data_IF_436285788904
#
_entry.id   IF_436285788904
#
_cell.length_a   1.000
_cell.length_b   1.000
_cell.length_c   1.000
_cell.angle_alpha   90.00
_cell.angle_beta   90.00
_cell.angle_gamma   90.00
#
_symmetry.space_group_name_H-M   'P 1'
#
loop_
_entity.id
_entity.type
_entity.pdbx_description
1 polymer ?
#
# COMPACT_ATOMS: atom_id res chain seq x y z
N UNK A 1 -23.63 -8.45 6.97
CA UNK A 1 -22.16 -8.02 7.09
C UNK A 1 -20.81 -8.30 6.71
N UNK A 2 -21.40 -9.45 5.67
CA UNK A 2 -20.77 -9.78 4.52
C UNK A 2 -19.78 -8.89 3.44
N UNK A 3 -20.76 -8.42 3.12
CA UNK A 3 -20.60 -7.30 2.13
C UNK A 3 -19.71 -5.92 2.62
N UNK A 4 -19.68 -5.60 3.78
CA UNK A 4 -18.61 -4.46 4.67
C UNK A 4 -17.73 -5.11 4.76
N UNK A 5 -17.46 -6.21 5.42
CA UNK A 5 -16.26 -6.91 5.34
C UNK A 5 -15.44 -6.81 4.40
N UNK A 6 -16.07 -7.41 2.79
CA UNK A 6 -15.17 -7.17 1.31
C UNK A 6 -14.60 -5.85 1.34
N UNK A 7 -15.72 -5.03 1.71
CA UNK A 7 -15.54 -3.27 0.98
C UNK A 7 -13.71 -2.82 1.96
N UNK A 8 -14.14 -3.02 3.28
CA UNK A 8 -13.24 -3.33 4.27
C UNK A 8 -11.95 -3.58 3.67
N UNK A 9 -11.44 -4.90 3.39
CA UNK A 9 -10.62 -5.83 2.94
C UNK A 9 -9.84 -4.94 1.80
N UNK A 10 -10.84 -5.07 1.04
CA UNK A 10 -10.23 -4.06 -0.40
C UNK A 10 -9.38 -2.97 -0.25
N UNK A 11 -10.26 -1.78 0.50
CA UNK A 11 -9.60 -0.67 1.24
C UNK A 11 -8.41 -0.80 2.23
N UNK A 12 -7.97 -2.07 2.56
CA UNK A 12 -7.37 -2.20 3.39
C UNK A 12 -5.69 -2.52 2.29
N UNK A 13 -6.42 -3.39 1.31
CA UNK A 13 -5.28 -3.59 0.05
C UNK A 13 -4.76 -2.47 -0.64
N UNK A 14 -5.53 -1.62 -0.90
CA UNK A 14 -5.45 -0.80 -1.73
C UNK A 14 -4.51 0.63 -1.32
N UNK A 15 -5.17 0.65 0.16
CA UNK A 15 -4.12 1.69 1.29
C UNK A 15 -2.35 0.84 1.38
N UNK A 16 -2.53 -0.43 1.79
CA UNK A 16 -1.24 -1.37 1.73
C UNK A 16 -0.44 -1.04 0.36
N UNK A 17 -0.60 -1.28 -0.95
CA UNK A 17 -0.37 -0.54 -2.07
C UNK A 17 0.18 0.55 -1.98
N UNK A 18 -0.79 1.52 -1.82
CA UNK A 18 -0.37 2.83 -1.96
C UNK A 18 0.85 3.11 -0.73
N UNK A 19 0.80 2.75 0.68
CA UNK A 19 1.84 2.69 1.59
C UNK A 19 3.15 2.33 1.08
N UNK A 20 3.10 1.13 0.18
CA UNK A 20 4.16 0.54 -0.22
C UNK A 20 5.11 1.21 -1.35
N UNK A 21 4.17 2.04 -2.71
CA UNK A 21 4.84 3.18 -3.38
C UNK A 21 5.31 3.73 -2.92
N UNK A 22 4.76 4.71 -1.27
CA UNK A 22 5.07 5.97 -0.88
C UNK A 22 6.39 5.73 -0.29
N UNK A 23 6.56 4.55 0.69
CA UNK A 23 7.77 4.05 1.25
C UNK A 23 8.75 3.84 0.40
N UNK A 24 8.59 2.97 -0.67
CA UNK A 24 9.62 2.99 -1.83
C UNK A 24 10.19 3.70 -2.54
N UNK A 25 9.21 5.46 -2.60
CA UNK A 25 9.80 6.48 -3.19
C UNK A 25 10.82 7.14 -2.12
N UNK A 26 10.35 7.02 -1.05
CA UNK A 26 10.94 7.81 -0.21
C UNK A 26 12.54 6.89 0.48
N UNK A 27 12.07 5.80 0.06
CA UNK A 27 13.47 4.81 0.32
C UNK A 27 14.51 4.81 -0.89
N UNK A 28 13.81 5.34 -2.43
CA UNK A 28 14.57 5.28 -3.33
C UNK A 28 15.54 6.66 -3.33
N UNK A 29 14.86 7.43 -2.84
CA UNK A 29 15.67 9.02 -2.62
C UNK A 29 16.25 9.22 -1.39
N UNK A 30 16.54 8.02 -0.46
CA UNK A 30 17.33 7.94 0.74
C UNK A 30 18.15 7.10 0.08
N UNK A 31 18.44 6.05 -0.44
CA UNK A 31 19.43 5.66 -1.20
C UNK A 31 20.36 6.10 -2.50
N UNK A 32 19.45 6.68 -3.40
CA UNK A 32 20.15 7.68 -3.95
C UNK A 32 20.77 8.94 -3.39
N UNK A 33 20.63 9.57 -2.40
CA UNK A 33 21.01 10.23 -1.95
C UNK A 33 22.44 10.48 -0.49
N UNK A 34 22.85 9.08 -0.80
CA UNK A 34 24.06 8.37 -0.53
C UNK A 34 23.92 8.56 1.40
N UNK A 35 22.74 8.36 1.84
CA UNK A 35 22.06 8.39 3.38
C UNK A 35 22.76 9.40 3.71
N UNK A 36 22.92 10.81 2.93
CA UNK A 36 23.01 12.32 3.20
C UNK A 36 21.25 12.99 3.56
N UNK A 37 20.87 12.68 3.06
CA UNK A 37 19.29 13.06 3.37
C UNK A 37 18.64 12.06 4.50
N UNK A 38 18.19 12.36 5.48
CA UNK A 38 17.62 12.00 6.66
C UNK A 38 16.06 12.17 6.65
N UNK A 39 15.30 11.38 6.08
CA UNK A 39 14.03 12.26 6.00
C UNK A 39 13.23 12.17 7.11
N UNK A 40 12.45 13.39 7.11
CA UNK A 40 11.47 13.21 9.00
C UNK A 40 12.68 13.66 9.64
N UNK A 41 13.55 14.16 9.90
CA UNK A 41 14.58 14.36 11.22
C UNK A 41 14.27 15.42 11.53
N UNK A 42 14.14 15.74 12.83
CA UNK A 42 14.90 14.89 14.25
C UNK A 42 13.71 13.35 14.34
N UNK A 43 12.65 13.75 14.02
CA UNK A 43 11.62 12.82 14.58
C UNK A 43 12.13 11.35 14.19
N UNK A 44 11.83 11.03 12.96
CA UNK A 44 12.39 10.06 12.23
C UNK A 44 14.18 9.12 12.36
N UNK A 45 14.45 8.33 13.44
CA UNK A 45 15.76 8.48 13.57
C UNK A 45 16.69 8.21 12.19
N UNK A 46 15.94 6.85 11.61
CA UNK A 46 16.88 6.69 10.40
C UNK A 46 16.00 6.08 8.86
N UNK A 47 15.89 6.88 7.53
CA UNK A 47 15.02 6.36 6.83
C UNK A 47 14.89 4.97 6.23
N UNK A 48 15.94 3.76 6.60
CA UNK A 48 15.80 2.87 6.73
C UNK A 48 14.66 1.92 6.92
N UNK A 49 13.98 2.67 8.07
CA UNK A 49 12.37 2.16 8.86
C UNK A 49 11.33 2.21 7.99
N UNK A 50 11.55 2.80 6.92
CA UNK A 50 10.32 2.35 5.89
C UNK A 50 10.65 1.27 5.51
N UNK A 51 11.43 0.33 5.46
CA UNK A 51 11.41 -0.56 5.07
C UNK A 51 10.39 -1.56 5.86
N UNK A 52 10.12 -1.39 6.99
CA UNK A 52 9.06 -2.22 7.95
C UNK A 52 7.78 -1.96 7.71
N UNK A 53 7.33 -0.22 7.07
CA UNK A 53 6.29 0.17 6.41
C UNK A 53 5.61 -0.88 5.53
N UNK A 54 6.30 -1.05 4.38
CA UNK A 54 6.51 -1.81 3.57
C UNK A 54 6.42 -3.25 3.80
N UNK A 55 7.15 -3.93 4.32
CA UNK A 55 6.77 -5.39 5.42
C UNK A 55 5.46 -5.38 5.71
N UNK A 56 5.07 -4.39 6.52
CA UNK A 56 3.45 -4.64 7.64
C UNK A 56 2.88 -4.17 6.10
N UNK A 57 2.52 -3.35 5.37
CA UNK A 57 1.79 -3.58 3.86
C UNK A 57 1.63 -4.26 3.34
N UNK A 58 2.65 -5.72 2.50
CA UNK A 58 2.60 -6.29 1.99
C UNK A 58 2.14 -8.00 3.14
N UNK A 59 1.96 -7.89 4.72
CA UNK A 59 1.61 -8.53 5.57
C UNK A 59 0.09 -8.31 5.88
N UNK A 60 -0.34 -6.88 5.75
CA UNK A 60 -2.10 -6.33 5.37
C UNK A 60 -2.40 -6.85 4.74
N UNK A 61 -1.93 -6.87 3.28
CA UNK A 61 -2.18 -7.33 2.09
C UNK A 61 -2.80 -8.69 1.92
N UNK A 62 -1.81 -9.70 2.58
CA UNK A 62 -1.95 -10.90 2.94
C UNK A 62 -3.21 -10.93 3.50
N UNK A 63 -3.35 -11.01 4.66
CA UNK A 63 -4.24 -10.87 5.63
C UNK A 63 -5.46 -10.42 5.52
N UNK A 64 -5.71 -9.00 4.75
CA UNK A 64 -7.02 -8.58 4.30
C UNK A 64 -7.42 -9.98 3.21
N UNK A 65 -6.72 -9.84 2.31
CA UNK A 65 -7.15 -11.03 1.28
C UNK A 65 -8.00 -12.24 1.86
N UNK A 66 -7.05 -12.95 2.82
CA UNK A 66 -7.56 -13.95 3.61
C UNK A 66 -8.87 -13.77 4.40
N UNK A 67 -8.93 -12.77 5.03
CA UNK A 67 -10.43 -12.42 5.76
C UNK A 67 -11.43 -11.56 4.84
N UNK A 68 -10.94 -11.36 3.66
CA UNK A 68 -11.91 -10.79 2.80
C UNK A 68 -12.62 -11.97 1.46
N UNK A 69 -12.35 -12.94 2.10
CA UNK A 69 -12.81 -13.96 1.41
C UNK A 69 -13.89 -14.89 2.03
N UNK A 70 -14.87 -13.84 1.13
CA UNK A 70 -16.65 -14.18 1.30
C UNK A 70 -17.58 -15.13 0.09
N UNK A 71 -18.29 -16.17 0.70
CA UNK A 71 -18.68 -16.75 -0.61
C UNK A 71 -19.62 -15.51 -0.70
N UNK A 72 -19.81 -14.78 -1.62
CA UNK A 72 -21.03 -13.86 -2.29
C UNK A 72 -21.33 -14.74 -3.78
N UNK A 73 -22.21 -15.30 -3.49
CA UNK A 73 -23.02 -16.33 -4.53
C UNK A 73 -23.23 -15.23 -5.85
N UNK A 74 -23.17 -14.40 -5.72
CA UNK A 74 -23.44 -13.70 -7.10
C UNK A 74 -22.60 -12.40 -7.40
N UNK A 75 -21.66 -12.59 -8.82
CA UNK A 75 -20.64 -11.52 -9.17
C UNK A 75 -19.40 -12.62 -8.67
N UNK A 76 -19.29 -13.82 -8.79
CA UNK A 76 -18.36 -14.53 -9.49
C UNK A 76 -17.50 -13.93 -10.75
N UNK A 77 -17.63 -13.64 -11.26
CA UNK A 77 -17.77 -12.57 -13.03
C UNK A 77 -16.24 -11.49 -12.45
N UNK A 78 -14.86 -12.16 -12.48
CA UNK A 78 -13.81 -12.07 -12.73
C UNK A 78 -13.89 -9.92 -12.10
N UNK A 79 -13.72 -10.21 -10.76
CA UNK A 79 -12.90 -8.62 -10.37
C UNK A 79 -11.68 -8.18 -10.73
N UNK A 80 -10.85 -9.58 -10.55
CA UNK A 80 -9.60 -9.66 -11.73
C UNK A 80 -9.75 -8.95 -12.71
N UNK A 81 -10.80 -9.15 -14.04
CA UNK A 81 -11.21 -8.89 -15.29
C UNK A 81 -11.36 -7.53 -15.35
N UNK A 82 -12.21 -6.53 -14.33
CA UNK A 82 -11.93 -5.25 -13.94
C UNK A 82 -11.18 -4.56 -13.52
N UNK A 83 -10.28 -5.25 -13.36
CA UNK A 83 -9.17 -4.54 -12.51
C UNK A 83 -7.93 -5.04 -14.03
N UNK A 84 -7.96 -5.64 -14.81
CA UNK A 84 -7.33 -5.76 -15.81
C UNK A 84 -7.88 -4.52 -16.52
N UNK A 85 -8.93 -4.17 -16.82
CA UNK A 85 -9.69 -3.10 -17.93
C UNK A 85 -9.45 -1.49 -17.24
N UNK A 86 -9.57 -1.78 -16.24
CA UNK A 86 -9.65 -0.58 -15.09
C UNK A 86 -7.62 0.21 -15.21
N UNK A 87 -7.26 -0.95 -14.70
CA UNK A 87 -5.60 -0.98 -15.11
C UNK A 87 -5.12 -0.72 -16.94
N UNK A 88 -5.84 -0.85 -17.46
CA UNK A 88 -5.83 -0.99 -19.08
C UNK A 88 -6.54 0.39 -19.48
N UNK A 89 -7.45 0.77 -18.62
CA UNK A 89 -7.75 2.08 -19.24
C UNK A 89 -7.22 3.39 -18.61
N UNK A 90 -6.54 2.84 -17.03
CA UNK A 90 -5.77 4.13 -16.59
C UNK A 90 -4.32 4.04 -17.61
N UNK A 91 -3.97 3.13 -17.77
CA UNK A 91 -2.82 3.16 -18.59
C UNK A 91 -2.83 3.82 -20.08
N UNK A 92 -3.88 3.40 -20.64
CA UNK A 92 -3.97 4.47 -22.09
C UNK A 92 -4.76 5.96 -21.84
N UNK A 93 -5.33 6.52 -20.68
CA UNK A 93 -5.35 7.71 -20.21
C UNK A 93 -4.31 8.19 -19.63
N UNK A 94 -3.38 7.65 -19.09
CA UNK A 94 -1.54 8.22 -19.05
C UNK A 94 -1.01 8.40 -20.02
N UNK A 95 -1.23 7.68 -21.43
CA UNK A 95 -0.65 7.40 -22.73
C UNK A 95 -0.77 9.19 -23.30
N UNK A 96 -2.47 8.68 -22.95
CA UNK A 96 -2.87 9.95 -23.97
C UNK A 96 -3.03 11.39 -23.53
N UNK A 97 -3.11 11.66 -22.30
CA UNK A 97 -3.20 13.22 -21.00
C UNK A 97 -1.97 13.09 -20.98
N UNK A 98 -0.73 12.20 -20.03
CA UNK A 98 -0.04 12.46 -19.51
C UNK A 98 1.45 11.43 -19.57
N UNK A 99 1.79 11.29 -20.92
CA UNK A 99 2.23 10.19 -21.55
C UNK A 99 3.97 10.30 -20.81
N UNK A 100 4.33 11.48 -19.85
CA UNK A 100 5.61 11.67 -18.97
C UNK A 100 5.56 10.82 -17.50
N UNK A 101 4.26 10.67 -17.33
CA UNK A 101 3.94 9.76 -15.72
C UNK A 101 3.50 8.11 -15.89
N UNK A 102 4.02 7.68 -17.03
CA UNK A 102 4.14 6.20 -17.23
C UNK A 102 5.24 5.62 -16.45
N UNK A 103 6.50 6.57 -16.20
CA UNK A 103 7.53 5.89 -14.94
C UNK A 103 7.03 6.45 -14.08
N UNK A 104 6.07 7.76 -13.34
CA UNK A 104 5.57 8.18 -12.21
C UNK A 104 4.57 7.23 -11.57
N UNK A 105 4.53 6.22 -12.62
CA UNK A 105 3.04 4.97 -11.83
C UNK A 105 4.23 4.25 -10.51
N UNK A 106 5.20 4.50 -10.62
CA UNK A 106 6.17 3.52 -9.90
C UNK A 106 6.77 4.51 -8.61
N UNK A 107 6.60 5.86 -9.12
CA UNK A 107 7.05 7.20 -8.04
C UNK A 107 6.32 8.38 -8.23
N UNK A 108 5.25 7.43 -7.31
CA UNK A 108 4.12 8.80 -6.73
C UNK A 108 4.28 10.22 -6.14
N UNK A 109 5.26 10.39 -5.19
CA UNK A 109 5.95 11.42 -4.96
C UNK A 109 6.20 12.79 -5.46
N UNK A 110 6.30 12.50 -7.07
CA UNK A 110 6.94 13.36 -7.82
C UNK A 110 5.87 14.01 -8.73
N UNK A 111 4.43 13.63 -8.03
CA UNK A 111 3.67 13.74 -9.04
C UNK A 111 3.44 15.51 -8.72
N UNK A 112 3.40 16.18 -7.44
CA UNK A 112 2.89 17.34 -7.33
C UNK A 112 3.84 18.66 -8.13
N UNK A 113 5.23 17.98 -7.96
CA UNK A 113 6.35 18.78 -8.27
C UNK A 113 6.26 19.75 -10.11
N UNK A 114 5.79 18.24 -10.78
CA UNK A 114 5.95 18.26 -11.73
C UNK A 114 4.90 19.67 -12.85
N UNK A 115 3.66 19.27 -12.66
CA UNK A 115 2.37 19.83 -13.19
C UNK A 115 1.28 20.03 -12.24
N UNK A 116 0.88 21.40 -11.87
CA UNK A 116 -0.39 21.39 -10.78
C UNK A 116 -1.87 21.67 -11.78
N UNK A 117 -1.51 21.71 -12.93
CA UNK A 117 -3.09 21.63 -13.56
C UNK A 117 -3.88 20.63 -14.23
N UNK A 118 -2.73 19.71 -14.17
CA UNK A 118 -3.26 18.05 -14.98
C UNK A 118 -3.32 17.24 -13.43
N UNK A 119 -3.29 17.93 -12.23
CA UNK A 119 -3.30 16.92 -11.02
C UNK A 119 -4.49 16.39 -11.14
N UNK A 120 -5.74 16.61 -11.31
CA UNK A 120 -7.14 16.10 -11.29
C UNK A 120 -7.38 14.61 -11.99
N UNK A 121 -6.99 14.86 -13.60
CA UNK A 121 -7.06 13.80 -14.29
C UNK A 121 -5.69 12.46 -14.08
N UNK A 122 -5.05 12.88 -13.55
CA UNK A 122 -3.74 12.31 -13.43
C UNK A 122 -3.89 11.19 -11.84
N UNK A 123 -4.38 11.79 -11.15
CA UNK A 123 -5.08 11.16 -9.69
C UNK A 123 -6.02 10.29 -9.90
N UNK A 124 -7.02 10.88 -10.70
CA UNK A 124 -8.04 9.36 -11.25
C UNK A 124 -7.63 8.56 -12.17
N UNK A 125 -6.31 8.65 -13.16
CA UNK A 125 -5.67 7.27 -13.22
C UNK A 125 -4.91 6.77 -12.82
N UNK A 126 -4.39 7.01 -11.59
CA UNK A 126 -3.25 6.35 -10.37
C UNK A 126 -4.47 5.87 -9.25
N UNK A 127 -6.34 6.45 -8.96
CA UNK A 127 -6.58 5.76 -8.69
C UNK A 127 -7.37 4.46 -9.19
N UNK A 128 -7.89 4.48 -10.51
CA UNK A 128 -7.87 3.96 -11.44
C UNK A 128 -7.01 2.47 -11.68
N UNK A 129 -5.72 2.67 -11.62
CA UNK A 129 -4.67 2.08 -11.38
C UNK A 129 -4.60 0.94 -10.07
N UNK A 130 -4.56 1.71 -9.20
CA UNK A 130 -4.69 1.03 -8.13
C UNK A 130 -5.44 0.25 -7.47
N UNK A 131 -6.72 0.39 -7.99
CA UNK A 131 -8.00 0.31 -7.47
C UNK A 131 -8.15 -0.76 -8.31
N UNK A 132 -7.80 -0.84 -9.67
CA UNK A 132 -7.57 -2.17 -10.34
C UNK A 132 -6.52 -3.75 -10.46
N UNK A 133 -5.48 -2.92 -9.62
CA UNK A 133 -4.47 -3.34 -9.03
C UNK A 133 -5.05 -4.43 -7.97
N UNK A 134 -6.07 -3.82 -6.98
CA UNK A 134 -6.27 -4.14 -5.80
C UNK A 134 -7.46 -5.31 -5.89
N UNK A 135 -8.08 -4.97 -7.24
CA UNK A 135 -9.32 -6.04 -7.57
C UNK A 135 -8.57 -7.26 -7.91
N UNK A 136 -7.40 -6.96 -8.50
CA UNK A 136 -6.59 -8.42 -9.40
C UNK A 136 -5.86 -9.01 -8.46
N UNK A 137 -5.57 -8.68 -7.09
CA UNK A 137 -4.59 -9.24 -6.22
C UNK A 137 -5.64 -9.76 -5.00
N UNK A 138 -7.29 -9.67 -5.26
CA UNK A 138 -8.23 -10.24 -4.04
C UNK A 138 -8.49 -11.36 -4.93
N UNK A 139 -9.05 -11.31 -6.68
CA UNK A 139 -8.59 -12.13 -7.56
C UNK A 139 -8.26 -12.82 -7.64
N UNK A 140 -6.64 -13.05 -7.28
CA UNK A 140 -5.55 -13.64 -7.84
C UNK A 140 -5.24 -14.95 -8.05
N UNK A 141 -6.27 -15.93 -6.81
CA UNK A 141 -6.24 -17.21 -6.92
C UNK A 141 -7.12 -18.00 -8.51
N UNK A 142 -7.54 -16.97 -8.99
CA UNK A 142 -8.99 -17.48 -10.03
C UNK A 142 -8.60 -16.35 -11.36
N UNK A 143 -7.48 -16.63 -11.92
CA UNK A 143 -6.41 -15.73 -12.77
C UNK A 143 -5.65 -16.82 -13.29
N UNK A 144 -5.71 -18.07 -12.41
CA UNK A 144 -4.82 -19.25 -13.50
C UNK A 144 -4.59 -20.48 -12.11
N UNK A 145 -5.22 -21.27 -12.61
CA UNK A 145 -4.96 -22.83 -12.00
C UNK A 145 -3.38 -22.86 -11.76
N UNK A 146 -2.54 -22.87 -12.10
CA UNK A 146 -1.17 -22.68 -11.78
C UNK A 146 -1.13 -21.65 -10.58
N UNK A 147 -1.45 -20.53 -10.73
CA UNK A 147 -1.44 -19.39 -9.51
C UNK A 147 -2.54 -19.86 -8.20
N UNK A 148 -3.03 -20.31 -8.40
CA UNK A 148 -4.25 -21.00 -7.43
C UNK A 148 -2.94 -21.62 -6.64
N UNK A 149 -2.62 -23.09 -7.38
CA UNK A 149 -1.75 -23.99 -6.91
C UNK A 149 -0.41 -23.80 -6.30
N UNK A 150 -0.13 -22.50 -6.84
CA UNK A 150 1.60 -21.61 -6.67
C UNK A 150 0.61 -21.59 -4.97
N UNK A 151 0.11 -20.00 -4.38
CA UNK A 151 0.07 -19.78 -3.80
C UNK A 151 -0.91 -20.59 -2.24
N UNK A 152 -1.70 -21.78 -2.63
CA UNK A 152 -1.81 -22.77 -2.03
C UNK A 152 -0.37 -23.54 -1.10
N UNK A 153 0.42 -23.69 -2.62
CA UNK A 153 1.71 -24.24 -1.84
C UNK A 153 2.48 -23.26 -0.80
N UNK A 154 2.60 -21.65 -1.08
CA UNK A 154 3.21 -20.54 -0.42
C UNK A 154 2.47 -20.71 0.84
N UNK A 155 0.92 -20.70 1.00
CA UNK A 155 0.01 -20.68 2.21
C UNK A 155 0.72 -22.32 3.26
N UNK A 156 0.31 -23.23 2.43
CA UNK A 156 1.12 -24.88 3.74
C UNK A 156 3.06 -23.95 3.58
N UNK A 157 3.21 -23.42 3.35
CA UNK A 157 4.61 -23.41 3.81
C UNK A 157 4.73 -22.04 4.80
N UNK A 158 3.95 -21.17 4.94
CA UNK A 158 3.28 -19.67 5.46
C UNK A 158 3.04 -20.88 6.83
N UNK A 159 2.11 -21.44 6.77
CA UNK A 159 1.91 -22.09 7.86
C UNK A 159 2.78 -22.64 8.88
N UNK A 160 4.68 -23.11 8.08
CA UNK A 160 4.53 -23.55 9.68
C UNK A 160 5.73 -22.32 10.14
N UNK A 161 5.99 -20.90 9.48
CA UNK A 161 6.11 -20.18 10.09
C UNK A 161 5.48 -18.73 11.15
N UNK A 162 3.69 -19.63 11.09
CA UNK A 162 2.70 -18.54 11.67
C UNK A 162 2.91 -17.65 12.53
N UNK A 163 3.93 -17.87 13.83
CA UNK A 163 4.50 -17.50 14.81
C UNK A 163 5.41 -16.42 14.39
N UNK A 164 6.48 -16.67 13.82
CA UNK A 164 7.39 -15.66 13.23
C UNK A 164 6.31 -15.04 12.25
N UNK A 165 5.79 -14.98 11.59
CA UNK A 165 5.09 -14.30 10.66
C UNK A 165 4.20 -13.25 11.68
N UNK A 166 3.52 -13.85 12.58
CA UNK A 166 2.64 -12.99 13.90
C UNK A 166 3.56 -11.93 14.16
N UNK A 167 4.82 -12.14 14.70
CA UNK A 167 6.05 -11.82 15.20
C UNK A 167 6.36 -10.08 14.54
N UNK A 168 6.76 -10.74 13.20
CA UNK A 168 7.44 -9.43 11.94
C UNK A 168 5.77 -8.51 11.91
N UNK A 169 5.00 -9.50 11.85
CA UNK A 169 4.18 -8.21 11.63
C UNK A 169 3.64 -7.60 12.48
N UNK A 170 3.64 -7.68 13.99
CA UNK A 170 3.45 -7.11 15.25
C UNK A 170 4.94 -5.95 15.21
N UNK A 171 5.98 -6.07 14.92
CA UNK A 171 7.07 -5.24 15.28
C UNK A 171 7.18 -4.42 14.11
N UNK A 172 6.57 -4.96 12.54
CA UNK A 172 6.75 -3.97 11.20
C UNK A 172 5.55 -2.82 11.95
N UNK A 173 4.22 -3.55 12.22
CA UNK A 173 3.25 -2.65 12.58
C UNK A 173 3.55 -0.89 13.84
N UNK A 174 4.17 -2.21 14.92
CA UNK A 174 4.59 -0.47 15.62
C UNK A 174 5.49 0.23 15.04
N UNK A 175 6.27 -0.19 14.41
CA UNK A 175 7.32 0.04 13.67
C UNK A 175 6.42 1.60 12.65
N UNK A 176 6.03 0.78 12.15
CA UNK A 176 4.68 1.92 11.05
C UNK A 176 4.41 2.87 12.22
N UNK A 177 3.45 2.51 13.09
CA UNK A 177 2.60 3.26 13.88
C UNK A 177 4.06 4.69 14.41
N UNK A 178 5.31 4.22 14.87
CA UNK A 178 6.41 5.03 15.26
C UNK A 178 6.79 6.06 13.44
N UNK A 179 6.93 5.16 12.36
CA UNK A 179 7.03 6.17 11.54
C UNK A 179 6.17 7.21 11.03
N UNK A 180 4.87 6.75 11.38
CA UNK A 180 3.39 7.73 11.20
C UNK A 180 3.33 9.09 12.07
N UNK A 181 3.43 8.64 13.55
CA UNK A 181 3.86 9.62 14.51
C UNK A 181 5.28 10.74 14.42
N UNK A 182 6.41 9.86 13.70
CA UNK A 182 7.46 10.76 13.51
C UNK A 182 7.36 11.48 12.07
N UNK A 183 6.54 11.53 10.85
CA UNK A 183 5.88 12.28 9.68
C UNK A 183 5.51 12.64 10.56
N UNK A 184 4.08 12.62 11.17
CA UNK A 184 3.29 13.69 11.73
C UNK A 184 3.76 14.96 12.64
N UNK A 185 4.81 14.36 13.36
CA UNK A 185 5.48 15.33 14.41
C UNK A 185 6.60 16.28 13.75
N UNK A 186 6.82 15.75 12.61
CA UNK A 186 8.16 16.43 11.79
C UNK A 186 6.90 17.77 10.98
N UNK A 187 5.99 17.18 10.38
CA UNK A 187 4.71 18.07 9.61
C UNK A 187 4.47 19.23 10.75
N UNK A 188 4.11 18.97 11.95
CA UNK A 188 3.49 20.01 12.73
C UNK A 188 4.63 21.25 12.88
N UNK A 189 5.71 20.41 13.43
CA UNK A 189 6.95 21.18 13.31
C UNK A 189 7.69 22.15 12.15
N UNK A 190 7.83 21.72 11.06
CA UNK A 190 8.20 22.58 10.36
C UNK A 190 7.01 23.87 9.36
N UNK A 191 5.93 23.42 10.52
CA UNK A 191 4.75 24.13 9.40
C UNK A 191 4.23 23.24 8.17
N UNK A 192 2.75 23.47 7.67
CA UNK A 192 2.84 22.60 6.30
C UNK A 192 3.45 22.74 5.52
N UNK A 193 4.32 24.00 5.39
CA UNK A 193 5.12 24.95 4.29
C UNK A 193 6.13 23.47 3.98
N UNK A 194 5.93 22.56 3.17
CA UNK A 194 6.58 21.75 2.18
C UNK A 194 7.49 22.37 1.38
N UNK A 195 8.58 23.12 1.75
CA UNK A 195 9.11 22.90 -0.16
C UNK A 195 9.03 22.15 -0.55
N UNK A 196 9.99 22.39 -1.84
CA UNK A 196 9.53 21.87 -2.97
C UNK A 196 9.81 20.55 -2.89
N UNK A 197 11.16 20.10 -2.27
CA UNK A 197 11.86 19.01 -1.83
C UNK A 197 11.38 17.68 -1.19
N UNK A 198 10.54 18.00 -0.45
CA UNK A 198 10.29 16.43 0.39
C UNK A 198 9.12 15.83 0.41
N UNK A 199 8.11 16.79 -0.36
CA UNK A 199 6.49 15.48 -0.78
C UNK A 199 6.09 16.70 -0.84
N UNK A 200 4.85 16.76 -1.87
CA UNK A 200 3.41 17.66 -2.24
C UNK A 200 2.54 17.20 -0.50
N UNK A 201 2.33 18.34 0.08
CA UNK A 201 2.13 18.45 1.35
C UNK A 201 0.68 17.29 1.60
N UNK A 202 -0.30 17.38 0.43
CA UNK A 202 -1.26 16.07 0.04
C UNK A 202 -0.97 15.00 0.04
N UNK A 203 -0.06 14.98 -0.41
CA UNK A 203 0.97 13.16 -0.67
C UNK A 203 1.26 13.14 1.17
N UNK A 204 1.66 13.82 1.78
CA UNK A 204 2.45 13.23 3.16
C UNK A 204 1.13 13.06 3.80
N UNK A 205 0.22 14.00 3.76
CA UNK A 205 -1.09 14.02 4.65
C UNK A 205 -1.96 12.45 4.28
N UNK A 206 -2.20 12.42 3.19
CA UNK A 206 -2.27 10.20 2.55
C UNK A 206 -1.44 9.50 3.23
N UNK A 207 -0.44 9.46 2.92
CA UNK A 207 0.98 8.33 2.96
C UNK A 207 0.23 8.32 4.52
N UNK A 208 1.22 9.25 5.53
CA UNK A 208 0.69 9.24 6.74
C UNK A 208 -0.84 8.63 7.29
N UNK A 209 -1.65 9.32 6.91
CA UNK A 209 -3.51 8.65 7.31
C UNK A 209 -3.72 7.05 7.22
N UNK A 210 -2.94 6.71 5.34
CA UNK A 210 -3.13 5.40 4.60
C UNK A 210 -2.28 4.44 6.23
N UNK A 211 -1.30 5.02 6.54
CA UNK A 211 0.20 4.56 7.45
C UNK A 211 -0.31 4.00 8.87
N UNK A 212 -0.81 5.02 9.30
CA UNK A 212 -1.77 5.07 10.62
C UNK A 212 -3.26 3.66 10.26
N UNK A 213 -4.29 4.17 9.56
CA UNK A 213 -5.15 2.95 9.52
C UNK A 213 -4.84 1.89 9.22
N UNK A 214 -3.62 1.43 8.15
CA UNK A 214 -3.38 -0.35 7.97
C UNK A 214 -2.37 -0.16 9.19
N UNK A 215 -1.78 0.58 9.81
CA UNK A 215 -0.83 -0.16 10.76
C UNK A 215 -2.08 -0.47 12.28
N UNK A 216 -2.77 0.37 12.41
CA UNK A 216 -4.03 -0.39 13.19
C UNK A 216 -4.66 -1.53 13.28
N UNK A 217 -5.23 -1.02 11.59
CA UNK A 217 -5.78 -2.84 11.06
C UNK A 217 -4.58 -3.77 11.45
N UNK A 218 -3.60 -3.93 11.32
CA UNK A 218 -2.61 -4.98 11.36
C UNK A 218 -2.43 -5.26 12.70
N UNK A 219 -1.79 -4.46 13.69
CA UNK A 219 -2.00 -4.56 15.21
C UNK A 219 -3.24 -5.20 15.44
N UNK A 220 -4.82 -4.90 15.27
CA UNK A 220 -5.89 -5.31 15.19
C UNK A 220 -5.89 -7.16 14.92
N UNK A 221 -5.11 -7.55 13.72
CA UNK A 221 -5.32 -8.93 12.98
C UNK A 221 -4.35 -9.69 14.19
N UNK A 222 -3.08 -9.04 14.30
CA UNK A 222 -1.86 -9.64 15.59
C UNK A 222 -3.26 -9.84 16.96
N UNK A 223 -3.47 -8.92 17.13
CA UNK A 223 -4.12 -9.29 18.83
C UNK A 223 -5.45 -10.15 18.39
N UNK A 224 -5.92 -10.16 17.37
CA UNK A 224 -6.73 -12.02 17.23
C UNK A 224 -6.15 -13.23 16.72
N UNK A 225 -4.33 -12.72 16.90
CA UNK A 225 -3.96 -14.24 16.31
C UNK A 225 -4.25 -14.26 15.34
N UNK A 226 -4.31 -13.55 14.37
CA UNK A 226 -4.77 -14.06 13.14
C UNK A 226 -4.06 -15.06 12.29
N UNK A 227 -2.98 -14.96 12.47
CA UNK A 227 -1.77 -15.80 11.88
C UNK A 227 -1.94 -17.38 11.99
N UNK A 228 -2.39 -17.22 13.59
CA UNK A 228 -2.52 -18.45 14.07
C UNK A 228 -3.63 -19.70 14.37
N UNK A 229 -4.96 -19.07 13.97
CA UNK A 229 -5.75 -18.86 13.98
C UNK A 229 -6.79 -19.14 12.14
N UNK A 230 -6.12 -18.48 11.49
CA UNK A 230 -6.80 -18.56 9.90
C UNK A 230 -5.85 -19.43 9.02
N UNK A 231 -4.68 -19.17 9.36
CA UNK A 231 -3.73 -19.71 8.21
C UNK A 231 -3.65 -21.33 8.12
#
# INVERSE_FOLDING_TARGET
MALGRKILCLAIIFNSILNMLFAGDILYMFYLSGSKWRPYWPYLLDGSLLWFTSIASFLNIITAKILGSVDLKRIKFHHYFYGFISVLISFIFMIMFAPTYLFILLMPTLISNAYGSTSMTVSAAFFLAYGGMTLIIDDIQDLSLRLGKALDALKRKLHRFRRTLEMIHFCCCITSIYVTLSVFSWALANGFHLGELMLPEISAGIFTLNLLITSIWGLGMVKKRFWLMNL
#
